data_IF_241286486016
#
_entry.id   IF_241286486016
#
_cell.length_a   1.000
_cell.length_b   1.000
_cell.length_c   1.000
_cell.angle_alpha   90.00
_cell.angle_beta   90.00
_cell.angle_gamma   90.00
#
_symmetry.space_group_name_H-M   'P 1'
#
loop_
_entity.id
_entity.type
_entity.pdbx_description
1 polymer ?
#
# COMPACT_ATOMS: atom_id res chain seq x y z
N UNK A 1 9.96 11.54 19.51
CA UNK A 1 10.12 10.33 18.95
C UNK A 1 10.99 9.82 17.26
N UNK A 2 10.63 8.56 17.56
CA UNK A 2 12.21 7.70 16.84
C UNK A 2 11.96 8.16 15.05
N UNK A 3 12.38 8.49 14.53
CA UNK A 3 12.52 8.64 13.09
C UNK A 3 13.34 7.87 12.09
N UNK A 4 12.42 7.00 11.12
CA UNK A 4 13.58 6.06 10.54
C UNK A 4 13.90 6.69 9.52
N UNK A 5 15.09 6.51 9.14
CA UNK A 5 15.58 6.93 7.54
C UNK A 5 14.97 6.22 6.44
N UNK A 6 15.25 6.32 4.96
CA UNK A 6 14.44 6.61 4.26
C UNK A 6 14.75 4.82 3.89
N UNK A 7 16.27 4.60 4.24
CA UNK A 7 16.70 3.08 3.63
C UNK A 7 16.08 2.09 4.71
N UNK A 8 15.26 2.31 6.01
CA UNK A 8 14.86 1.90 7.21
C UNK A 8 13.55 1.75 6.94
N UNK A 9 12.98 2.72 5.87
CA UNK A 9 11.39 2.69 5.98
C UNK A 9 11.04 1.74 5.06
N UNK A 10 10.27 0.64 5.15
CA UNK A 10 10.17 -0.57 4.40
C UNK A 10 9.02 -1.30 4.71
N UNK A 11 8.11 -2.02 3.74
CA UNK A 11 7.37 -2.23 3.71
C UNK A 11 7.14 -4.58 3.64
N UNK A 12 6.74 -5.16 3.80
CA UNK A 12 7.18 -6.77 3.84
C UNK A 12 5.49 -7.38 3.90
N UNK A 13 5.46 -7.34 2.89
CA UNK A 13 4.19 -8.18 2.75
C UNK A 13 4.44 -10.13 2.70
N UNK A 14 3.54 -11.25 3.72
CA UNK A 14 3.99 -11.86 3.75
C UNK A 14 2.33 -12.77 3.51
N UNK A 15 3.00 -13.98 2.48
CA UNK A 15 1.22 -14.38 1.83
C UNK A 15 1.36 -15.58 2.89
N UNK A 16 0.16 -16.37 3.75
CA UNK A 16 -0.16 -17.36 4.01
C UNK A 16 -1.04 -17.90 3.26
N UNK A 17 -0.74 -19.26 2.62
CA UNK A 17 -1.77 -19.82 1.74
C UNK A 17 -2.62 -20.84 2.57
N UNK A 18 -2.25 -20.97 4.22
CA UNK A 18 -3.41 -22.19 4.68
C UNK A 18 -4.10 -21.15 5.12
N UNK A 19 -3.66 -19.92 5.56
CA UNK A 19 -5.03 -18.88 5.92
C UNK A 19 -5.81 -18.53 5.54
N UNK A 20 -4.97 -18.14 4.38
CA UNK A 20 -5.03 -17.03 2.95
C UNK A 20 -5.13 -15.68 3.38
N UNK A 21 -4.24 -15.37 4.25
CA UNK A 21 -4.19 -14.11 4.72
C UNK A 21 -2.63 -13.66 4.38
N UNK A 22 -2.95 -12.16 4.14
CA UNK A 22 -1.30 -11.37 3.77
C UNK A 22 -1.04 -10.69 5.10
N UNK A 23 0.01 -10.81 5.51
CA UNK A 23 0.38 -10.37 6.35
C UNK A 23 1.34 -9.03 5.91
N UNK A 24 0.98 -7.85 6.48
CA UNK A 24 2.01 -6.31 6.27
C UNK A 24 2.74 -6.20 6.83
N UNK A 25 3.96 -6.07 6.85
CA UNK A 25 4.43 -5.12 8.34
C UNK A 25 5.24 -3.98 7.23
N UNK A 26 4.68 -2.67 7.78
CA UNK A 26 5.06 -1.56 7.10
C UNK A 26 5.92 -0.49 8.23
N UNK A 27 6.60 0.13 7.85
CA UNK A 27 7.51 1.15 8.84
C UNK A 27 7.64 2.49 7.37
N UNK A 28 6.35 2.54 6.27
CA UNK A 28 6.80 3.49 5.87
C UNK A 28 5.54 4.45 6.31
N UNK A 29 5.23 5.70 6.23
CA UNK A 29 4.34 6.56 6.89
C UNK A 29 3.29 6.70 5.70
N UNK A 30 3.59 6.65 4.30
CA UNK A 30 2.56 6.50 3.29
C UNK A 30 1.51 5.51 3.00
N UNK A 31 2.52 4.58 3.30
CA UNK A 31 1.48 3.11 3.26
C UNK A 31 1.06 2.83 4.61
N UNK A 32 1.34 2.98 5.69
CA UNK A 32 0.58 2.84 7.10
C UNK A 32 -0.48 4.04 6.94
N UNK A 33 -0.43 4.96 6.71
CA UNK A 33 -1.94 6.05 6.51
C UNK A 33 -2.61 5.82 5.70
N UNK A 34 -2.32 4.67 4.75
CA UNK A 34 -3.17 4.28 3.61
C UNK A 34 -4.06 3.25 4.27
N UNK A 35 -3.18 2.35 4.67
CA UNK A 35 -3.34 0.92 5.56
C UNK A 35 -4.64 1.24 6.88
N UNK A 36 -4.40 2.28 7.68
CA UNK A 36 -4.88 2.57 8.58
C UNK A 36 -6.39 3.61 7.97
N UNK A 37 -6.27 4.07 7.25
CA UNK A 37 -7.72 4.59 6.53
C UNK A 37 -7.91 3.17 5.77
N UNK A 38 -8.12 2.29 5.31
CA UNK A 38 -8.55 0.97 4.80
C UNK A 38 -9.19 0.21 6.14
N UNK A 39 -8.34 0.32 7.05
CA UNK A 39 -9.01 -0.84 8.40
C UNK A 39 -9.95 -0.23 8.92
N UNK A 40 -9.65 1.65 9.03
CA UNK A 40 -11.11 1.79 9.64
C UNK A 40 -12.35 1.52 8.90
N UNK A 41 -12.11 1.59 7.38
CA UNK A 41 -12.98 1.98 6.71
C UNK A 41 -13.90 0.52 6.41
N UNK A 42 -13.06 -0.64 6.25
CA UNK A 42 -13.45 -2.07 6.43
C UNK A 42 -12.97 -2.64 7.52
N UNK A 43 -13.27 -2.46 8.18
CA UNK A 43 -12.47 -3.43 9.43
C UNK A 43 -12.79 -4.85 9.55
N UNK A 44 -13.66 -5.67 8.86
CA UNK A 44 -13.59 -7.30 8.70
C UNK A 44 -12.83 -7.21 7.86
N UNK A 45 -11.79 -6.23 6.90
CA UNK A 45 -11.24 -7.23 5.39
C UNK A 45 -9.80 -6.81 5.68
N UNK A 46 -9.24 -5.41 6.34
CA UNK A 46 -7.97 -5.31 6.75
C UNK A 46 -8.38 -4.72 8.75
N UNK A 47 -6.86 -5.73 9.34
CA UNK A 47 -7.30 -5.53 10.65
C UNK A 47 -5.56 -4.88 11.28
N UNK A 48 -5.20 -3.88 11.82
CA UNK A 48 -4.13 -3.64 12.25
C UNK A 48 -4.09 -4.95 13.51
N UNK A 49 -2.52 -5.52 13.46
CA UNK A 49 -2.49 -6.37 14.65
C UNK A 49 -1.46 -5.93 15.20
N UNK A 50 -0.58 -5.03 15.13
CA UNK A 50 0.22 -4.43 16.12
C UNK A 50 1.01 -3.31 15.84
N UNK A 51 0.89 -2.50 16.67
CA UNK A 51 2.07 -1.26 16.49
C UNK A 51 2.81 -1.04 17.35
N UNK A 52 4.05 -0.53 16.46
CA UNK A 52 4.91 -0.63 17.42
C UNK A 52 5.55 1.21 17.52
N UNK A 53 5.26 1.66 18.28
CA UNK A 53 5.30 3.07 18.37
C UNK A 53 6.76 3.52 18.02
N UNK A 54 7.31 2.75 18.92
CA UNK A 54 9.10 3.43 19.07
C UNK A 54 9.62 3.77 17.44
N UNK A 55 9.23 2.30 16.58
CA UNK A 55 9.82 2.57 15.25
C UNK A 55 9.28 3.23 14.20
N UNK A 56 7.80 3.36 14.50
CA UNK A 56 6.60 3.77 13.59
C UNK A 56 6.08 2.87 12.84
N UNK A 57 6.16 1.51 13.46
CA UNK A 57 5.76 0.35 12.55
C UNK A 57 4.75 -0.43 12.31
N UNK A 58 3.81 -0.44 11.70
CA UNK A 58 2.56 -1.03 12.36
C UNK A 58 2.50 -2.65 11.31
N UNK A 59 2.01 -3.91 11.69
CA UNK A 59 1.25 -4.89 11.16
C UNK A 59 -0.07 -4.90 11.02
N UNK A 60 -0.28 -5.60 9.58
CA UNK A 60 -1.94 -5.65 9.80
C UNK A 60 -2.46 -7.02 8.63
N UNK A 61 -3.29 -7.45 9.49
CA UNK A 61 -3.89 -8.43 8.70
C UNK A 61 -4.81 -7.96 7.65
N UNK A 62 -4.94 -8.92 5.90
CA UNK A 62 -5.61 -8.76 5.46
C UNK A 62 -5.85 -9.78 4.43
N UNK A 63 -7.24 -10.46 3.99
CA UNK A 63 -7.72 -11.23 2.78
C UNK A 63 -6.60 -11.29 1.66
N UNK A 64 -6.24 -12.32 1.45
CA UNK A 64 -5.43 -12.28 0.36
C UNK A 64 -5.55 -11.58 -0.87
N UNK A 65 -7.28 -12.07 -1.19
CA UNK A 65 -7.51 -11.66 -2.25
C UNK A 65 -7.53 -10.17 -2.62
N UNK A 66 -6.96 -9.29 -1.61
CA UNK A 66 -6.87 -7.75 -2.15
C UNK A 66 -5.77 -7.30 -2.23
N UNK A 67 -5.20 -8.17 -1.98
CA UNK A 67 -3.74 -7.80 -2.38
C UNK A 67 -3.51 -7.95 -3.67
N UNK A 68 -2.93 -7.28 -4.61
CA UNK A 68 -3.18 -7.76 -5.92
C UNK A 68 -2.01 -6.59 -6.84
N UNK A 69 -1.68 -7.43 -7.94
CA UNK A 69 -0.10 -7.03 -8.75
C UNK A 69 -1.19 -6.27 -10.05
N UNK A 70 -0.89 -4.85 -10.21
CA UNK A 70 -1.68 -4.67 -11.15
C UNK A 70 -1.09 -4.81 -12.69
N UNK A 71 -1.60 -4.96 -13.91
CA UNK A 71 -1.54 -5.18 -14.92
C UNK A 71 -1.08 -3.88 -15.76
N UNK A 72 0.26 -3.64 -15.90
CA UNK A 72 0.59 -2.29 -16.70
C UNK A 72 -0.66 -1.90 -17.47
N UNK A 73 -0.16 -0.57 -17.92
CA UNK A 73 -1.38 -0.28 -19.06
C UNK A 73 -0.52 -0.11 -20.21
N UNK A 74 -1.26 -0.96 -21.24
CA UNK A 74 -0.82 -0.99 -22.50
C UNK A 74 -0.25 0.11 -23.09
N UNK A 75 0.65 0.17 -24.07
CA UNK A 75 1.74 1.09 -25.03
C UNK A 75 1.13 1.70 -25.28
N UNK A 76 -0.52 1.61 -26.01
CA UNK A 76 -0.91 2.86 -26.61
C UNK A 76 -1.34 3.98 -25.64
N UNK A 77 -1.78 3.22 -24.70
CA UNK A 77 -2.52 3.89 -23.20
C UNK A 77 -1.43 4.89 -22.62
N UNK A 78 -0.38 4.28 -22.36
CA UNK A 78 1.18 5.16 -22.16
C UNK A 78 1.57 6.33 -22.63
N UNK A 79 1.16 6.42 -24.44
CA UNK A 79 0.99 7.38 -25.06
C UNK A 79 0.32 8.16 -24.91
N UNK A 80 -0.83 7.88 -25.12
CA UNK A 80 -2.11 9.02 -24.27
C UNK A 80 -1.96 9.58 -23.13
N UNK A 81 -1.36 8.73 -22.50
CA UNK A 81 -1.10 9.45 -20.82
C UNK A 81 0.03 10.37 -20.68
N UNK A 82 1.18 10.22 -22.06
CA UNK A 82 2.15 11.10 -21.74
C UNK A 82 1.40 12.26 -22.64
N UNK A 83 0.61 12.34 -23.64
CA UNK A 83 0.04 13.54 -24.60
C UNK A 83 -0.39 14.21 -23.42
N UNK A 84 -1.42 13.80 -22.75
CA UNK A 84 -2.06 14.53 -21.93
C UNK A 84 -1.73 15.09 -20.33
N UNK A 85 -0.78 14.38 -20.18
CA UNK A 85 0.12 14.67 -19.13
C UNK A 85 1.08 16.12 -19.51
N UNK A 86 1.28 16.20 -20.89
CA UNK A 86 2.05 17.82 -21.34
C UNK A 86 1.29 18.94 -21.01
N UNK A 87 -0.32 18.65 -20.65
CA UNK A 87 -0.78 20.33 -20.56
C UNK A 87 -0.98 20.43 -19.45
N UNK A 88 -1.69 20.67 -19.27
CA UNK A 88 -2.21 20.39 -18.65
C UNK A 88 -2.52 20.03 -17.96
N UNK A 89 -3.39 19.75 -18.30
CA UNK A 89 -3.30 18.59 -18.21
C UNK A 89 -4.19 18.29 -17.99
N UNK A 90 -4.76 18.44 -18.04
CA UNK A 90 -4.78 17.74 -17.78
C UNK A 90 -4.91 16.72 -17.76
N UNK A 91 -5.56 16.52 -17.80
CA UNK A 91 -5.94 15.62 -18.25
C UNK A 91 -6.12 14.88 -18.08
N UNK A 92 -6.36 14.06 -18.24
CA UNK A 92 -6.55 13.03 -18.13
C UNK A 92 -6.44 12.26 -18.07
N UNK A 93 -6.64 12.09 -18.02
CA UNK A 93 -7.01 11.34 -17.58
C UNK A 93 -6.33 10.50 -17.59
#
# INVERSE_FOLDING_TARGET
MYQLSRAEQETVIRWDAETQLAHIHSATPATIRKLDKLAAEFPTVYRCTRTDGEYLAKEYEVDMKYVRFAKPPSEARLEANRHNSGFKQHTNS
#
